data_IF_705768380977
#
_entry.id   IF_705768380977
#
_cell.length_a   1.000
_cell.length_b   1.000
_cell.length_c   1.000
_cell.angle_alpha   90.00
_cell.angle_beta   90.00
_cell.angle_gamma   90.00
#
_symmetry.space_group_name_H-M   'P 1'
#
loop_
_entity.id
_entity.type
_entity.pdbx_description
1 polymer ?
#
# COMPACT_ATOMS: atom_id res chain seq x y z
N UNK A 1 11.54 -0.66 -18.85
CA UNK A 1 11.86 -1.18 -17.14
C UNK A 1 11.56 -3.07 -17.35
N UNK A 2 12.46 -3.65 -16.86
CA UNK A 2 12.30 -4.77 -16.37
C UNK A 2 11.68 -4.61 -15.28
N UNK A 3 10.08 -5.81 -15.69
CA UNK A 3 9.44 -6.08 -14.54
C UNK A 3 9.61 -6.96 -13.96
N UNK A 4 9.48 -6.78 -12.26
CA UNK A 4 10.54 -8.00 -11.54
C UNK A 4 8.59 -8.65 -10.70
N UNK A 5 8.17 -8.83 -11.33
CA UNK A 5 6.48 -9.70 -10.47
C UNK A 5 6.90 -10.19 -9.13
N UNK A 6 7.96 -10.65 -8.53
CA UNK A 6 7.62 -11.29 -7.20
C UNK A 6 8.28 -9.67 -6.29
N UNK A 7 9.42 -8.75 -7.05
CA UNK A 7 9.38 -7.46 -6.16
C UNK A 7 8.24 -7.20 -6.31
N UNK A 8 7.67 -6.65 -7.11
CA UNK A 8 5.90 -5.75 -7.24
C UNK A 8 5.20 -6.43 -6.05
N UNK A 9 5.42 -7.82 -6.10
CA UNK A 9 3.89 -8.42 -5.01
C UNK A 9 4.59 -8.00 -3.33
N UNK A 10 6.03 -8.19 -3.33
CA UNK A 10 6.07 -8.05 -1.84
C UNK A 10 5.81 -6.55 -1.93
N UNK A 11 6.50 -5.69 -2.64
CA UNK A 11 6.69 -4.33 -2.30
C UNK A 11 5.47 -3.25 -2.35
N UNK A 12 4.30 -3.70 -3.65
CA UNK A 12 3.30 -2.98 -3.71
C UNK A 12 1.82 -3.30 -3.44
N UNK A 13 1.92 -4.36 -2.79
CA UNK A 13 0.48 -5.35 -2.25
C UNK A 13 0.34 -5.12 -0.65
N UNK A 14 0.24 -3.63 -0.57
CA UNK A 14 0.38 -3.50 0.73
C UNK A 14 -0.77 -1.70 0.68
N UNK A 15 -1.39 -1.60 1.44
CA UNK A 15 -2.40 -0.40 2.04
C UNK A 15 -1.96 0.74 2.76
N UNK A 16 -2.10 1.91 2.50
CA UNK A 16 -1.38 2.66 3.20
C UNK A 16 -3.03 3.89 3.59
N UNK A 17 -2.48 3.98 5.33
CA UNK A 17 -3.79 4.78 5.81
C UNK A 17 -3.39 6.21 4.77
N UNK A 18 -4.83 6.94 5.15
CA UNK A 18 -4.90 8.17 4.50
C UNK A 18 -4.56 9.11 5.65
N UNK A 19 -5.17 8.77 6.92
CA UNK A 19 -4.90 9.75 8.02
C UNK A 19 -3.60 9.45 8.62
N UNK A 20 -2.99 8.69 8.38
CA UNK A 20 -1.29 8.33 9.30
C UNK A 20 -0.14 7.88 8.27
N UNK A 21 -0.46 7.61 7.19
CA UNK A 21 0.63 6.62 6.42
C UNK A 21 1.15 5.56 6.26
N UNK A 22 0.69 5.03 7.42
CA UNK A 22 1.10 3.47 8.22
C UNK A 22 0.96 2.35 6.82
N UNK A 23 1.81 1.77 6.69
CA UNK A 23 1.30 0.80 5.72
C UNK A 23 0.84 -0.64 6.31
N UNK A 24 0.40 -1.25 5.91
CA UNK A 24 -0.65 -2.29 6.46
C UNK A 24 -0.86 -2.81 5.59
N UNK A 25 -1.28 -4.43 5.78
CA UNK A 25 -1.28 -5.46 4.94
C UNK A 25 -2.65 -5.33 4.09
N UNK A 26 -2.59 -6.27 2.76
CA UNK A 26 -4.23 -6.38 1.52
C UNK A 26 -4.94 -6.31 2.47
N UNK A 27 -4.96 -7.03 3.22
CA UNK A 27 -6.26 -7.67 3.50
C UNK A 27 -7.03 -7.11 4.93
N UNK A 28 -6.12 -5.62 5.10
CA UNK A 28 -6.57 -5.13 6.52
C UNK A 28 -7.67 -4.33 6.50
N UNK A 29 -8.66 -4.42 7.25
CA UNK A 29 -9.88 -3.06 7.00
C UNK A 29 -9.72 -2.32 8.32
N UNK A 30 -8.60 -2.21 8.88
CA UNK A 30 -8.36 -0.93 10.19
C UNK A 30 -7.47 -0.48 9.88
N UNK A 31 -6.79 0.60 9.99
CA UNK A 31 -5.08 0.82 9.98
C UNK A 31 -4.55 0.26 11.62
N UNK A 32 -3.64 -0.18 11.61
CA UNK A 32 -3.05 -1.10 12.98
C UNK A 32 -2.22 -0.09 13.44
N UNK A 33 -2.42 1.13 13.33
CA UNK A 33 -2.15 2.47 14.36
C UNK A 33 -3.31 3.11 14.73
N UNK A 34 -3.59 3.87 14.03
CA UNK A 34 -5.08 4.75 14.11
C UNK A 34 -6.05 4.62 14.04
N UNK A 35 -6.52 3.11 13.93
CA UNK A 35 -7.44 2.49 13.30
C UNK A 35 -8.89 2.57 12.82
N UNK A 36 -8.31 4.06 11.68
CA UNK A 36 -9.11 4.60 10.72
C UNK A 36 -9.62 3.55 9.52
N UNK A 37 -10.50 3.35 9.26
CA UNK A 37 -10.70 2.35 7.72
C UNK A 37 -10.47 2.99 6.36
N UNK A 38 -9.88 4.08 6.64
CA UNK A 38 -9.40 5.10 5.08
C UNK A 38 -7.94 4.57 5.42
N UNK A 39 -8.06 3.20 4.39
CA UNK A 39 -6.97 2.69 3.55
C UNK A 39 -6.91 2.64 2.04
N UNK A 40 -5.99 3.08 1.53
CA UNK A 40 -5.90 3.36 0.00
C UNK A 40 -4.61 2.17 -0.16
N UNK A 41 -4.91 1.76 -1.41
CA UNK A 41 -4.15 0.84 -2.00
C UNK A 41 -3.00 1.29 -2.65
N UNK A 42 -1.49 1.05 -2.69
CA UNK A 42 0.12 1.67 -2.66
C UNK A 42 -0.20 1.55 -4.34
N UNK A 43 0.22 3.01 -4.73
CA UNK A 43 0.32 2.72 -6.00
C UNK A 43 1.26 1.89 -6.81
N UNK A 44 0.88 1.57 -7.86
CA UNK A 44 1.73 0.10 -8.56
C UNK A 44 2.68 1.00 -9.45
N UNK A 45 1.97 2.24 -10.08
CA UNK A 45 2.99 2.54 -11.23
C UNK A 45 3.79 3.69 -10.42
N UNK A 46 4.61 4.01 -10.93
CA UNK A 46 5.21 5.53 -10.75
C UNK A 46 4.85 6.57 -11.35
N UNK A 47 3.98 7.97 -10.42
CA UNK A 47 3.70 9.23 -10.52
C UNK A 47 5.14 9.57 -11.53
N UNK A 48 5.23 9.02 -12.69
CA UNK A 48 5.92 10.17 -13.68
C UNK A 48 6.48 11.84 -13.22
N UNK A 49 7.70 11.98 -13.64
CA UNK A 49 7.75 13.57 -14.05
C UNK A 49 7.93 13.21 -15.55
#
# INVERSE_FOLDING_TARGET
>A
MAKFPEAEKRLLSKKICMKCGATNPIRAKRCRRCRSQELRVKAKEGRGI
#
